data_IF_418792559818
#
_entry.id   IF_418792559818
#
_cell.length_a   1.000
_cell.length_b   1.000
_cell.length_c   1.000
_cell.angle_alpha   90.00
_cell.angle_beta   90.00
_cell.angle_gamma   90.00
#
_symmetry.space_group_name_H-M   'P 1'
#
loop_
_entity.id
_entity.type
_entity.pdbx_description
1 polymer ?
#
# COMPACT_ATOMS: atom_id res chain seq x y z
N UNK A 1 -33.84 6.12 1.90
CA UNK A 1 -33.47 5.64 3.79
C UNK A 1 -32.07 6.42 4.17
N UNK A 2 -32.20 7.47 4.88
CA UNK A 2 -30.92 7.71 5.43
C UNK A 2 -30.12 7.15 6.39
N UNK A 3 -28.71 6.54 6.01
CA UNK A 3 -28.03 5.59 7.17
C UNK A 3 -27.04 6.59 7.66
N UNK A 4 -26.61 6.07 8.66
CA UNK A 4 -25.95 6.95 9.48
C UNK A 4 -24.89 5.45 10.04
N UNK A 5 -23.73 5.66 9.37
CA UNK A 5 -22.88 5.15 10.57
C UNK A 5 -22.27 5.06 11.97
N UNK A 6 -22.42 3.91 13.03
CA UNK A 6 -22.07 3.97 13.92
C UNK A 6 -21.32 4.31 14.39
N UNK A 7 -20.63 5.02 15.23
CA UNK A 7 -19.10 4.60 16.22
C UNK A 7 -18.59 3.41 16.27
N UNK A 8 -17.21 3.20 16.17
CA UNK A 8 -16.76 1.80 16.43
C UNK A 8 -16.61 1.52 17.82
N UNK A 9 -17.59 0.51 17.98
CA UNK A 9 -17.22 -0.38 19.72
C UNK A 9 -16.22 -0.93 20.53
N UNK A 10 -15.30 -1.23 20.99
CA UNK A 10 -14.33 -1.87 21.60
C UNK A 10 -15.10 -2.82 22.73
N UNK A 11 -14.93 -4.27 22.48
CA UNK A 11 -15.36 -5.00 23.94
C UNK A 11 -14.44 -6.16 23.64
N UNK A 12 -13.87 -6.02 25.28
CA UNK A 12 -13.39 -6.82 25.28
C UNK A 12 -12.58 -6.81 26.82
N UNK A 13 -11.73 -8.09 27.47
CA UNK A 13 -11.87 -8.26 28.62
C UNK A 13 -10.39 -7.80 29.43
N UNK A 14 -9.88 -7.18 28.55
CA UNK A 14 -8.56 -6.29 28.99
C UNK A 14 -8.72 -5.13 30.34
N UNK A 15 -7.93 -4.64 31.13
CA UNK A 15 -8.61 -3.75 31.68
C UNK A 15 -8.10 -2.16 31.15
N UNK A 16 -8.78 -1.15 31.07
CA UNK A 16 -8.75 0.11 30.51
C UNK A 16 -7.66 0.78 30.04
N UNK A 17 -6.57 0.55 30.43
CA UNK A 17 -5.23 1.16 30.30
C UNK A 17 -4.25 0.08 29.38
N UNK A 18 -4.21 -0.96 29.31
CA UNK A 18 -4.16 -1.86 28.19
C UNK A 18 -5.02 -1.84 26.73
N UNK A 19 -6.73 -1.69 27.26
CA UNK A 19 -7.56 -1.58 26.29
C UNK A 19 -7.01 -0.44 25.58
N UNK A 20 -6.89 1.13 26.19
CA UNK A 20 -6.74 1.70 25.65
C UNK A 20 -5.46 1.99 24.59
N UNK A 21 -4.28 1.31 24.72
CA UNK A 21 -2.77 1.21 24.06
C UNK A 21 -3.47 0.47 22.46
N UNK A 22 -3.99 -0.82 22.45
CA UNK A 22 -4.34 -1.18 21.58
C UNK A 22 -5.24 -1.03 20.58
N UNK A 23 -6.40 0.22 20.93
CA UNK A 23 -6.80 1.23 20.71
C UNK A 23 -6.28 2.09 19.95
N UNK A 24 -5.36 2.88 20.39
CA UNK A 24 -4.31 3.72 19.87
C UNK A 24 -3.33 3.17 18.67
N UNK A 25 -3.30 1.61 18.93
CA UNK A 25 -2.46 1.20 17.93
C UNK A 25 -3.42 0.45 16.45
N UNK A 26 -4.48 0.28 16.67
CA UNK A 26 -5.26 -0.02 15.74
C UNK A 26 -5.61 1.17 14.83
N UNK A 27 -5.62 2.34 15.40
CA UNK A 27 -5.98 3.67 14.96
C UNK A 27 -5.19 4.09 14.52
N UNK A 28 -3.83 4.45 14.62
CA UNK A 28 -2.45 4.57 13.90
C UNK A 28 -2.23 3.22 12.51
N UNK A 29 -2.65 2.14 12.70
CA UNK A 29 -2.60 1.29 11.87
C UNK A 29 -3.81 2.19 10.47
N UNK A 30 -4.73 1.91 11.16
CA UNK A 30 -6.53 2.46 10.30
C UNK A 30 -5.89 4.04 9.73
N UNK A 31 -5.29 4.53 10.20
CA UNK A 31 -5.41 6.07 9.53
C UNK A 31 -3.69 5.49 8.54
N UNK A 32 -2.61 4.65 9.04
CA UNK A 32 -1.79 4.56 7.87
C UNK A 32 -2.14 3.97 6.83
N UNK A 33 -3.02 2.86 6.87
CA UNK A 33 -3.71 2.11 5.51
C UNK A 33 -4.29 3.28 5.12
N UNK A 34 -5.66 3.67 5.07
CA UNK A 34 -6.32 5.20 4.24
C UNK A 34 -5.38 5.96 3.45
N UNK A 35 -4.30 6.13 4.36
CA UNK A 35 -3.26 7.17 3.52
C UNK A 35 -2.65 6.37 2.39
N UNK A 36 -2.40 5.02 2.77
CA UNK A 36 -1.39 4.57 2.03
C UNK A 36 -2.31 3.63 0.60
N UNK A 37 -3.12 2.75 1.06
CA UNK A 37 -4.17 2.33 0.44
C UNK A 37 -4.69 2.72 -1.31
N UNK A 38 -4.58 4.09 -1.61
CA UNK A 38 -5.29 4.23 -3.10
C UNK A 38 -3.51 4.81 -3.75
N UNK A 39 -2.16 4.51 -3.28
CA UNK A 39 -1.05 4.55 -3.92
C UNK A 39 -0.85 3.23 -3.95
N UNK A 40 -0.97 2.32 -3.06
CA UNK A 40 -1.02 1.14 -3.28
C UNK A 40 -1.54 0.26 -4.44
N UNK A 41 -2.44 0.69 -4.83
CA UNK A 41 -3.45 0.29 -5.45
C UNK A 41 -2.88 0.96 -7.00
N UNK A 42 -2.70 2.23 -6.93
CA UNK A 42 -2.02 2.97 -8.27
C UNK A 42 -0.48 1.76 -8.99
N UNK A 43 -0.24 1.88 -7.91
CA UNK A 43 1.31 1.08 -7.87
C UNK A 43 1.05 0.01 -7.71
N UNK A 44 0.21 -0.82 -7.48
CA UNK A 44 -0.09 -2.27 -7.77
C UNK A 44 -0.44 -2.62 -9.16
N UNK A 45 -1.38 -1.76 -9.64
CA UNK A 45 -1.87 -1.67 -11.19
C UNK A 45 -0.98 -2.10 -11.95
N UNK A 46 0.13 -0.34 -12.20
CA UNK A 46 1.09 -0.14 -12.85
C UNK A 46 2.32 -1.46 -12.44
N UNK A 47 2.14 -2.24 -11.74
CA UNK A 47 3.26 -2.95 -11.15
C UNK A 47 2.74 -4.35 -11.93
N UNK A 48 1.41 -5.11 -11.83
CA UNK A 48 1.01 -5.84 -12.63
C UNK A 48 0.93 -5.57 -13.89
N UNK A 49 0.65 -4.55 -14.40
CA UNK A 49 0.81 -4.59 -16.16
C UNK A 49 1.91 -4.87 -16.26
N UNK A 50 3.12 -4.02 -15.62
CA UNK A 50 4.36 -4.69 -15.81
C UNK A 50 4.72 -6.22 -16.12
N UNK A 51 4.52 -7.03 -15.22
CA UNK A 51 4.33 -8.45 -14.78
C UNK A 51 3.87 -9.18 -16.02
N UNK A 52 2.76 -8.17 -16.18
CA UNK A 52 2.11 -9.54 -17.56
C UNK A 52 2.64 -8.93 -18.68
N UNK A 53 3.44 -7.86 -19.11
CA UNK A 53 4.12 -7.56 -19.88
C UNK A 53 5.97 -8.41 -20.00
N UNK A 54 6.32 -8.90 -19.06
CA UNK A 54 7.14 -9.44 -18.84
C UNK A 54 7.06 -11.05 -19.05
N UNK A 55 6.06 -11.41 -18.65
CA UNK A 55 5.68 -12.70 -18.92
C UNK A 55 6.64 -13.29 -20.65
N UNK A 56 6.89 -14.12 -20.40
CA UNK A 56 7.74 -14.83 -21.38
C UNK A 56 8.75 -14.01 -21.90
N UNK A 57 9.38 -12.76 -21.41
CA UNK A 57 10.51 -12.15 -21.54
C UNK A 57 11.22 -12.83 -20.39
N UNK A 58 12.57 -13.57 -21.58
CA UNK A 58 13.90 -14.07 -21.23
C UNK A 58 14.90 -13.28 -21.29
N UNK A 59 15.21 -12.46 -22.32
CA UNK A 59 16.19 -11.71 -22.16
C UNK A 59 16.06 -10.19 -21.70
N UNK A 60 17.33 -10.33 -20.47
CA UNK A 60 17.37 -9.30 -19.53
C UNK A 60 17.42 -7.88 -20.31
N UNK A 61 17.65 -7.51 -21.62
CA UNK A 61 18.13 -6.22 -21.94
C UNK A 61 16.23 -5.61 -22.53
N UNK A 62 15.25 -6.74 -22.99
CA UNK A 62 14.06 -6.34 -23.39
C UNK A 62 13.13 -5.95 -21.74
N UNK A 63 13.68 -6.96 -21.03
CA UNK A 63 13.18 -6.89 -20.00
C UNK A 63 13.44 -5.61 -18.99
N UNK A 64 14.24 -5.09 -18.85
CA UNK A 64 14.73 -3.97 -19.15
C UNK A 64 14.06 -2.52 -19.57
N UNK A 65 14.12 -2.66 -20.59
CA UNK A 65 13.64 -1.70 -22.01
C UNK A 65 11.69 -1.39 -21.10
N UNK A 66 10.77 -2.46 -21.00
CA UNK A 66 9.79 -2.69 -20.87
C UNK A 66 9.90 -2.00 -19.36
N UNK A 67 10.74 -2.37 -18.35
CA UNK A 67 10.45 -1.42 -17.24
C UNK A 67 10.70 -0.05 -16.92
N UNK A 68 11.61 0.50 -18.21
CA UNK A 68 11.92 2.21 -18.43
C UNK A 68 10.85 2.49 -19.36
N UNK A 69 10.41 1.69 -19.55
CA UNK A 69 9.27 2.67 -20.63
C UNK A 69 8.24 3.02 -19.72
N UNK A 70 7.97 2.68 -18.78
CA UNK A 70 6.53 2.65 -17.40
C UNK A 70 7.58 3.18 -15.94
N UNK A 71 8.92 4.04 -16.28
CA UNK A 71 10.20 4.26 -14.91
C UNK A 71 9.21 5.47 -14.51
N UNK A 72 8.99 6.28 -14.68
CA UNK A 72 8.38 7.80 -14.96
C UNK A 72 6.81 7.36 -13.62
N UNK A 73 6.24 6.40 -14.36
CA UNK A 73 5.03 5.95 -13.79
C UNK A 73 4.97 5.66 -12.58
N UNK A 74 5.99 4.65 -12.23
CA UNK A 74 6.42 4.17 -11.18
C UNK A 74 7.19 5.15 -10.40
N UNK A 75 8.08 5.76 -10.81
CA UNK A 75 8.62 7.22 -9.80
C UNK A 75 7.37 7.92 -9.01
N UNK A 76 6.58 8.17 -10.38
CA UNK A 76 5.67 9.00 -9.53
C UNK A 76 4.39 8.46 -8.58
N UNK A 77 3.92 7.06 -9.04
CA UNK A 77 2.55 6.60 -7.93
C UNK A 77 3.44 5.47 -6.76
N UNK A 78 4.98 5.52 -6.62
CA UNK A 78 5.34 4.50 -6.05
C UNK A 78 6.69 5.57 -4.81
N UNK A 79 7.92 5.38 -5.80
CA UNK A 79 8.47 6.40 -5.32
C UNK A 79 8.26 7.75 -4.63
N UNK A 80 7.67 8.66 -5.34
CA UNK A 80 7.32 10.08 -4.44
C UNK A 80 6.59 9.85 -3.42
N UNK A 81 5.57 8.95 -3.21
CA UNK A 81 4.68 8.75 -2.29
C UNK A 81 5.50 8.32 -1.56
N UNK A 82 6.37 7.34 -1.63
CA UNK A 82 7.18 6.90 -0.08
C UNK A 82 8.26 7.59 0.70
N UNK A 83 8.76 8.79 -0.78
CA UNK A 83 9.55 10.21 0.53
C UNK A 83 9.15 10.70 1.27
N UNK A 84 7.70 11.04 1.36
CA UNK A 84 6.81 11.81 1.79
C UNK A 84 6.13 11.13 2.85
N UNK A 85 6.30 9.61 3.05
CA UNK A 85 5.30 9.00 4.22
C UNK A 85 6.44 8.75 5.08
N UNK A 86 6.03 8.53 6.55
CA UNK A 86 6.68 8.24 7.60
C UNK A 86 7.26 6.75 7.56
N UNK A 87 8.03 6.29 8.18
CA UNK A 87 8.94 4.90 8.11
C UNK A 87 7.87 4.12 8.51
N UNK A 88 6.81 4.13 9.76
CA UNK A 88 5.28 3.43 9.80
C UNK A 88 4.65 3.31 8.52
N UNK A 89 3.97 4.33 7.76
CA UNK A 89 3.30 4.15 6.55
C UNK A 89 4.17 3.75 5.78
N UNK A 90 5.14 3.72 5.32
CA UNK A 90 5.85 3.33 4.56
C UNK A 90 5.86 1.77 4.29
N UNK A 91 6.38 1.09 5.65
CA UNK A 91 6.63 -0.24 5.97
C UNK A 91 4.41 -1.07 5.73
N UNK A 92 3.44 0.10 6.15
CA UNK A 92 2.19 -0.39 5.42
C UNK A 92 2.02 -0.47 4.24
N UNK A 93 2.47 0.79 3.67
CA UNK A 93 2.57 0.27 1.73
C UNK A 93 3.02 -0.94 1.14
N UNK A 94 4.47 -1.14 1.69
CA UNK A 94 5.52 -1.97 1.16
C UNK A 94 4.38 -3.24 1.16
N UNK A 95 3.32 -3.51 2.75
CA UNK A 95 2.85 -4.43 2.83
C UNK A 95 1.61 -4.86 1.80
N UNK A 96 0.84 -3.53 1.44
CA UNK A 96 -0.51 -3.53 1.09
C UNK A 96 -0.11 -3.63 -0.84
N UNK A 97 1.23 -3.38 -1.20
CA UNK A 97 1.83 -3.62 -2.47
C UNK A 97 1.74 -5.02 -2.57
N UNK A 98 2.56 -5.82 -1.78
CA UNK A 98 2.87 -7.02 -1.46
C UNK A 98 1.81 -7.33 -1.60
N UNK A 99 0.57 -7.43 -0.79
CA UNK A 99 -1.01 -7.90 -1.08
C UNK A 99 -1.80 -7.53 -2.66
N UNK A 100 -1.18 -6.79 -3.12
CA UNK A 100 -1.54 -6.41 -4.76
C UNK A 100 -0.80 -6.75 -5.88
N UNK A 101 0.50 -7.65 -5.79
CA UNK A 101 1.28 -7.87 -6.36
C UNK A 101 2.38 -9.51 -6.31
N UNK A 102 2.01 -9.95 -5.17
CA UNK A 102 1.68 -11.27 -4.55
C UNK A 102 3.54 -11.73 -4.75
N UNK A 103 4.80 -10.64 -4.79
CA UNK A 103 6.01 -10.86 -4.39
C UNK A 103 7.01 -10.13 -5.49
N UNK A 104 6.29 -10.27 -6.27
CA UNK A 104 7.13 -9.56 -7.82
C UNK A 104 7.24 -8.81 -8.02
N UNK A 105 6.81 -7.09 -7.32
CA UNK A 105 7.21 -6.15 -6.84
C UNK A 105 8.55 -5.58 -6.41
N UNK A 106 9.08 -6.27 -5.61
CA UNK A 106 10.60 -6.24 -5.15
C UNK A 106 11.68 -6.39 -6.11
N UNK A 107 11.21 -7.51 -7.41
CA UNK A 107 12.32 -7.86 -8.11
C UNK A 107 12.09 -6.73 -8.96
N UNK A 108 10.91 -6.10 -9.39
CA UNK A 108 10.45 -5.40 -10.64
C UNK A 108 11.37 -3.79 -10.07
N UNK A 109 11.44 -3.71 -8.63
CA UNK A 109 11.95 -2.38 -8.37
C UNK A 109 13.40 -2.21 -8.55
N UNK A 110 14.22 -3.61 -8.51
CA UNK A 110 15.44 -4.01 -8.51
C UNK A 110 16.04 -3.96 -9.82
N UNK A 111 15.49 -4.41 -10.26
CA UNK A 111 15.69 -4.32 -11.91
C UNK A 111 16.06 -2.85 -12.23
N UNK A 112 14.28 -2.26 -11.55
CA UNK A 112 14.57 -0.87 -12.26
C UNK A 112 15.72 0.10 -11.43
N UNK A 113 16.57 -0.50 -10.46
CA UNK A 113 18.08 0.18 -9.99
C UNK A 113 18.95 0.26 -10.59
N UNK A 114 19.41 -0.67 -11.87
CA UNK A 114 20.17 -0.38 -12.45
C UNK A 114 19.88 0.99 -14.16
N UNK A 115 18.62 1.66 -13.69
CA UNK A 115 18.23 3.23 -14.75
C UNK A 115 18.79 4.26 -13.98
N UNK A 116 19.28 5.27 -15.21
CA UNK A 116 19.55 6.71 -14.85
C UNK A 116 19.21 7.34 -13.86
N UNK A 117 17.94 6.80 -12.87
CA UNK A 117 17.48 7.56 -11.51
C UNK A 117 18.14 6.43 -10.21
N UNK A 118 19.11 6.07 -9.53
CA UNK A 118 19.62 5.59 -8.71
C UNK A 118 19.63 5.79 -7.61
N UNK A 119 19.55 7.53 -7.54
CA UNK A 119 19.69 8.43 -6.14
C UNK A 119 18.89 8.21 -4.95
N UNK A 120 17.33 8.27 -5.97
CA UNK A 120 16.34 8.36 -5.11
C UNK A 120 15.99 7.19 -4.54
N UNK A 121 15.95 5.98 -5.55
CA UNK A 121 15.85 4.84 -4.92
C UNK A 121 16.73 4.33 -4.12
N UNK A 122 18.01 4.77 -4.05
CA UNK A 122 19.17 4.90 -2.64
C UNK A 122 18.40 5.25 -1.59
N UNK A 123 18.07 6.46 -1.56
CA UNK A 123 16.89 6.71 -0.20
C UNK A 123 15.82 5.80 0.22
N UNK A 124 15.44 5.57 -0.76
CA UNK A 124 14.46 4.25 -0.45
C UNK A 124 14.59 3.64 0.09
N UNK A 125 15.75 2.65 -0.60
CA UNK A 125 16.47 1.44 -0.45
C UNK A 125 16.81 1.33 1.01
N UNK A 126 17.86 2.49 1.37
CA UNK A 126 18.35 2.71 3.15
C UNK A 126 17.07 3.16 4.20
N UNK A 127 15.89 3.60 3.91
CA UNK A 127 15.17 3.65 4.82
C UNK A 127 14.34 2.12 5.49
N UNK A 128 14.05 1.83 4.05
CA UNK A 128 13.44 0.69 3.55
C UNK A 128 13.87 -0.93 3.31
N UNK A 129 15.30 -0.82 3.06
CA UNK A 129 15.92 -2.24 2.58
C UNK A 129 15.55 -3.21 3.44
N UNK A 130 15.35 -3.25 4.42
CA UNK A 130 15.07 -4.49 4.86
C UNK A 130 13.37 -4.62 4.93
N UNK A 131 12.70 -3.98 5.37
CA UNK A 131 11.35 -3.55 5.32
C UNK A 131 10.56 -4.09 4.02
N UNK A 132 11.25 -3.60 2.60
CA UNK A 132 10.73 -3.73 1.32
C UNK A 132 10.17 -5.42 1.13
N UNK A 133 11.26 -6.40 1.60
CA UNK A 133 11.00 -7.78 1.47
C UNK A 133 10.25 -8.04 2.41
N UNK A 134 9.10 -7.13 3.32
CA UNK A 134 8.54 -7.58 4.66
C UNK A 134 7.34 -8.78 3.64
N UNK A 135 7.37 -10.21 4.17
CA UNK A 135 6.00 -10.51 3.65
C UNK A 135 4.93 -10.68 3.77
N UNK A 136 3.93 -10.39 3.27
CA UNK A 136 2.15 -10.22 3.51
C UNK A 136 1.36 -11.42 3.87
N UNK A 137 0.75 -11.39 5.24
CA UNK A 137 0.62 -12.83 5.64
C UNK A 137 -0.81 -12.74 6.46
N UNK A 138 -1.56 -12.40 6.18
CA UNK A 138 -3.07 -12.05 6.95
C UNK A 138 -3.32 -13.86 7.39
N UNK A 139 -3.04 -14.75 7.08
CA UNK A 139 -3.23 -15.84 7.80
C UNK A 139 -2.50 -16.02 9.13
N UNK A 140 -1.10 -15.53 8.87
CA UNK A 140 -0.51 -15.71 9.96
C UNK A 140 0.12 -14.45 11.47
N UNK A 141 0.16 -13.23 10.17
CA UNK A 141 -0.02 -12.17 11.10
C UNK A 141 -1.08 -11.50 11.64
N UNK A 142 -1.23 -10.92 12.82
CA UNK A 142 -2.29 -10.29 13.58
C UNK A 142 -2.63 -8.86 12.65
N UNK A 143 -1.10 -8.33 12.75
CA UNK A 143 -1.28 -6.76 11.83
C UNK A 143 -1.53 -7.11 10.44
N UNK A 144 -0.88 -8.47 9.62
CA UNK A 144 -1.98 -7.84 8.49
C UNK A 144 -3.28 -8.83 8.30
N UNK A 145 -3.60 -9.60 9.53
CA UNK A 145 -5.21 -9.76 9.42
C UNK A 145 -5.98 -8.26 9.58
N UNK A 146 -5.71 -7.11 10.76
CA UNK A 146 -5.93 -6.11 10.43
C UNK A 146 -5.65 -4.97 9.58
N UNK A 147 -5.03 -5.08 8.97
CA UNK A 147 -4.56 -4.58 7.40
C UNK A 147 -5.97 -5.22 6.39
N UNK A 148 -6.23 -6.40 6.67
CA UNK A 148 -6.57 -7.17 5.57
C UNK A 148 -8.14 -6.30 5.85
N UNK A 149 -8.29 -6.92 7.05
CA UNK A 149 -9.80 -6.31 7.65
C UNK A 149 -10.18 -4.42 7.35
N UNK A 150 -8.96 -3.53 7.55
CA UNK A 150 -9.56 -2.35 7.04
C UNK A 150 -9.57 -2.08 5.30
N UNK A 151 -8.61 -2.90 4.92
CA UNK A 151 -8.74 -2.66 3.23
C UNK A 151 -10.05 -3.45 2.86
N UNK A 152 -10.72 -3.75 3.42
CA UNK A 152 -11.91 -4.67 2.77
C UNK A 152 -13.18 -3.61 3.25
N UNK A 153 -12.95 -3.22 4.44
CA UNK A 153 -13.91 -1.96 4.71
C UNK A 153 -13.61 -0.81 3.87
N UNK A 154 -12.67 -0.70 3.38
CA UNK A 154 -12.12 0.67 2.49
C UNK A 154 -13.07 0.37 0.98
N UNK A 155 -12.49 -0.86 0.44
CA UNK A 155 -13.31 -1.20 -0.97
C UNK A 155 -14.76 -1.55 -0.60
N UNK A 156 -15.39 -1.74 0.40
CA UNK A 156 -17.01 -1.80 0.30
C UNK A 156 -17.68 -0.66 0.62
N UNK A 157 -16.86 0.28 1.57
CA UNK A 157 -17.46 1.81 1.59
C UNK A 157 -17.10 2.75 0.66
N UNK A 158 -15.57 2.82 0.32
CA UNK A 158 -15.16 3.45 -0.88
C UNK A 158 -15.31 3.16 -2.28
N UNK A 159 -14.69 1.73 -2.57
CA UNK A 159 -14.78 1.53 -4.16
C UNK A 159 -15.53 0.14 -4.81
N UNK A 160 -16.41 -0.30 -3.85
CA UNK A 160 -17.31 -1.31 -4.47
C UNK A 160 -18.78 -0.64 -3.73
N UNK A 161 -19.07 0.41 -3.23
CA UNK A 161 -20.11 0.90 -2.96
C UNK A 161 -20.60 1.71 -4.27
N UNK A 162 -22.18 0.90 -4.58
CA UNK A 162 -22.92 1.07 -5.68
C UNK A 162 -23.79 2.30 -5.49
N UNK A 163 -23.97 2.69 -3.92
CA UNK A 163 -24.92 3.50 -3.41
C UNK A 163 -24.53 4.34 -3.04
N UNK A 164 -23.04 4.80 -3.22
CA UNK A 164 -22.74 5.99 -2.65
C UNK A 164 -22.51 7.37 -3.64
N UNK A 165 -23.15 8.60 -2.55
CA UNK A 165 -23.21 9.64 -3.65
C UNK A 165 -22.04 10.08 -4.06
N UNK A 166 -21.53 10.50 -4.98
CA UNK A 166 -19.98 11.13 -5.60
C UNK A 166 -20.45 11.90 -4.42
N UNK A 167 -18.73 12.10 -3.62
CA UNK A 167 -18.64 12.88 -2.65
C UNK A 167 -18.49 14.37 -2.93
N UNK A 168 -19.20 15.08 -3.18
CA UNK A 168 -18.89 16.55 -2.78
C UNK A 168 -18.18 16.89 -1.93
N UNK A 169 -16.82 17.16 -2.65
CA UNK A 169 -15.91 17.77 -1.56
C UNK A 169 -16.59 18.90 -1.04
N UNK A 170 -17.13 19.60 -0.50
CA UNK A 170 -17.40 20.75 0.67
C UNK A 170 -16.51 20.77 1.13
N UNK A 171 -15.49 21.94 0.17
CA UNK A 171 -14.34 22.76 0.45
C UNK A 171 -14.82 23.81 1.70
N UNK A 172 -14.48 23.63 3.21
CA UNK A 172 -14.82 24.61 3.79
C UNK A 172 -14.85 26.01 4.07
N UNK A 173 -15.60 26.86 3.85
CA UNK A 173 -15.32 28.14 4.50
C UNK A 173 -14.54 28.20 5.44
#
# INVERSE_FOLDING_TARGET
>A
MPYKELDMVYISKLPPNEMHKVIAAYNRLRNAVYVTYPYARAAGSTLNEIAARLTGVERKGDRKAIIKSREKELREQFTKPMENLSVYQGKVLMKLINRQTGNNCYEIIKEYKGGFMARTYQTVAFFFGSNLKQPYDYLNDPTDRQIETIVKEIDNSWYNNAARPAVVRTSGL
#
